data_IF_752383400360
#
_entry.id   IF_752383400360
#
_cell.length_a   1.000
_cell.length_b   1.000
_cell.length_c   1.000
_cell.angle_alpha   90.00
_cell.angle_beta   90.00
_cell.angle_gamma   90.00
#
_symmetry.space_group_name_H-M   'P 1'
#
loop_
_entity.id
_entity.type
_entity.pdbx_description
1 polymer ?
#
# COMPACT_ATOMS: atom_id res chain seq x y z
N UNK A 1 -5.26 -16.18 -1.82
CA UNK A 1 -4.92 -15.36 -0.40
C UNK A 1 -3.53 -16.36 -0.18
N UNK A 2 -2.81 -15.41 -0.23
CA UNK A 2 -1.39 -15.31 0.78
C UNK A 2 -1.00 -14.97 2.09
N UNK A 3 -0.60 -16.44 3.03
CA UNK A 3 -0.12 -16.04 4.27
C UNK A 3 1.21 -15.30 4.95
N UNK A 4 0.99 -14.54 5.79
CA UNK A 4 2.34 -13.83 6.24
C UNK A 4 2.18 -13.93 7.69
N UNK A 5 3.51 -14.08 8.23
CA UNK A 5 3.52 -14.05 9.95
C UNK A 5 3.69 -12.73 10.27
N UNK A 6 2.75 -12.20 11.80
CA UNK A 6 2.68 -11.06 12.18
C UNK A 6 3.38 -11.11 13.72
N UNK A 7 4.38 -10.44 13.64
CA UNK A 7 4.60 -10.19 15.41
C UNK A 7 3.68 -9.58 16.04
N UNK A 8 2.69 -9.80 17.06
CA UNK A 8 1.77 -9.09 18.08
C UNK A 8 2.06 -9.53 19.26
N UNK A 9 1.28 -8.74 20.01
CA UNK A 9 1.33 -8.73 21.76
C UNK A 9 0.54 -10.32 22.17
N UNK A 10 1.35 -10.70 22.81
CA UNK A 10 1.14 -12.28 23.34
C UNK A 10 -0.41 -12.71 23.78
N UNK A 11 -0.76 -11.10 24.36
CA UNK A 11 -2.18 -10.91 25.20
C UNK A 11 -3.53 -11.07 23.80
N UNK A 12 -2.99 -10.49 22.44
CA UNK A 12 -3.85 -10.24 21.64
C UNK A 12 -3.74 -11.24 21.00
N UNK A 13 -2.87 -11.94 20.65
CA UNK A 13 -2.50 -13.38 20.24
C UNK A 13 -3.40 -14.48 20.40
N UNK A 14 -3.53 -14.71 22.16
CA UNK A 14 -3.79 -15.24 23.30
C UNK A 14 -5.84 -15.62 22.77
N UNK A 15 -6.33 -13.98 22.76
CA UNK A 15 -7.33 -13.48 22.45
C UNK A 15 -7.98 -14.01 21.41
N UNK A 16 -7.38 -13.46 20.69
CA UNK A 16 -7.59 -14.18 19.02
C UNK A 16 -7.64 -15.54 18.70
N UNK A 17 -6.84 -16.36 19.07
CA UNK A 17 -6.98 -17.71 19.42
C UNK A 17 -8.13 -18.15 19.85
N UNK A 18 -8.66 -17.54 21.13
CA UNK A 18 -9.60 -18.53 21.85
C UNK A 18 -11.21 -17.40 21.25
N UNK A 19 -11.18 -16.56 20.60
CA UNK A 19 -12.22 -16.43 19.93
C UNK A 19 -12.80 -17.38 19.17
N UNK A 20 -14.33 -17.12 18.94
CA UNK A 20 -15.07 -17.90 17.69
C UNK A 20 -14.67 -17.35 16.52
N UNK A 21 -14.56 -18.58 15.51
CA UNK A 21 -14.41 -18.77 14.02
C UNK A 21 -15.15 -17.35 13.09
N UNK A 22 -16.29 -17.45 13.52
CA UNK A 22 -16.72 -15.54 12.70
C UNK A 22 -15.88 -14.71 13.53
N UNK A 23 -15.50 -14.64 14.59
CA UNK A 23 -15.00 -13.20 15.25
C UNK A 23 -13.83 -13.35 14.43
N UNK A 24 -12.92 -14.32 14.15
CA UNK A 24 -11.23 -14.60 13.93
C UNK A 24 -11.34 -14.30 12.25
N UNK A 25 -12.86 -14.34 11.50
CA UNK A 25 -12.70 -14.16 10.26
C UNK A 25 -12.68 -12.27 10.13
N UNK A 26 -13.82 -12.02 10.88
CA UNK A 26 -13.80 -10.45 11.22
C UNK A 26 -12.91 -9.71 10.94
N UNK A 27 -11.99 -9.97 12.21
CA UNK A 27 -10.89 -9.26 12.53
C UNK A 27 -9.52 -9.75 11.11
N UNK A 28 -9.42 -10.93 10.56
CA UNK A 28 -8.88 -11.08 9.37
C UNK A 28 -9.28 -10.04 8.51
N UNK A 29 -10.78 -9.70 8.10
CA UNK A 29 -11.21 -9.11 7.03
C UNK A 29 -10.54 -7.53 7.61
N UNK A 30 -10.94 -7.07 8.52
CA UNK A 30 -10.04 -5.80 9.37
C UNK A 30 -9.35 -5.17 8.40
N UNK A 31 -8.27 -6.72 9.06
CA UNK A 31 -6.16 -6.40 8.89
C UNK A 31 -6.40 -6.18 7.83
N UNK A 32 -6.93 -6.80 6.70
CA UNK A 32 -6.85 -7.03 5.37
C UNK A 32 -7.28 -5.57 4.93
N UNK A 33 -8.46 -4.92 5.23
CA UNK A 33 -8.47 -3.44 4.90
C UNK A 33 -7.78 -2.97 4.97
N UNK A 34 -7.46 -2.73 6.53
CA UNK A 34 -6.30 -1.69 7.29
C UNK A 34 -5.00 -1.79 6.39
N UNK A 35 -4.24 -3.12 6.30
CA UNK A 35 -2.93 -3.20 5.49
C UNK A 35 -3.14 -2.47 4.29
N UNK A 36 -4.40 -2.84 3.20
CA UNK A 36 -4.42 -1.92 1.77
C UNK A 36 -4.41 -0.71 2.15
N UNK A 37 -5.05 0.41 3.18
CA UNK A 37 -4.90 1.33 3.16
C UNK A 37 -3.65 2.20 3.90
N UNK A 38 -2.85 1.41 4.84
CA UNK A 38 -1.70 1.53 5.97
C UNK A 38 -0.10 1.65 4.79
N UNK A 39 -0.54 0.37 3.95
CA UNK A 39 0.83 0.41 3.12
C UNK A 39 0.06 1.34 2.00
N UNK A 40 -1.01 2.16 1.80
CA UNK A 40 -0.97 2.95 1.18
C UNK A 40 -0.76 2.60 -0.53
N UNK A 41 -0.88 1.32 -1.01
CA UNK A 41 -0.54 0.67 -2.31
C UNK A 41 -0.36 1.68 -3.24
N UNK A 42 0.79 1.91 -2.92
CA UNK A 42 1.33 3.26 -3.42
C UNK A 42 0.91 4.04 -5.12
N UNK A 43 -0.44 4.21 -4.89
CA UNK A 43 -0.92 4.30 -5.97
C UNK A 43 -0.54 5.74 -6.70
N UNK A 44 -0.89 6.84 -5.78
CA UNK A 44 -0.03 8.53 -6.59
C UNK A 44 0.83 8.07 -6.68
N UNK A 45 2.46 7.36 -5.79
CA UNK A 45 3.68 7.11 -5.83
C UNK A 45 3.95 6.48 -7.10
N UNK A 46 3.64 5.36 -7.23
CA UNK A 46 4.05 4.25 -8.21
C UNK A 46 3.06 5.14 -9.49
N UNK A 47 1.91 5.77 -9.68
CA UNK A 47 1.26 6.26 -10.42
C UNK A 47 2.51 7.51 -11.24
N UNK A 48 2.65 8.06 -10.43
CA UNK A 48 3.77 9.14 -10.67
C UNK A 48 5.02 8.87 -11.06
N UNK A 49 5.60 7.94 -10.78
CA UNK A 49 6.90 7.06 -11.18
C UNK A 49 6.50 6.56 -12.43
N UNK A 50 5.18 5.76 -12.81
CA UNK A 50 5.08 5.73 -14.48
C UNK A 50 4.72 6.73 -15.28
N UNK A 51 4.28 7.50 -14.65
CA UNK A 51 3.92 9.43 -15.41
C UNK A 51 4.98 9.69 -15.83
N UNK A 52 5.89 9.93 -15.37
CA UNK A 52 7.19 10.21 -15.06
C UNK A 52 8.40 9.20 -16.24
N UNK A 53 8.33 8.54 -16.64
CA UNK A 53 8.58 7.31 -17.19
C UNK A 53 7.61 7.45 -18.49
N UNK A 54 6.80 7.66 -18.59
CA UNK A 54 6.04 8.06 -19.79
C UNK A 54 6.37 9.25 -20.05
N UNK A 55 6.23 10.25 -19.40
CA UNK A 55 6.53 11.57 -19.78
C UNK A 55 7.97 11.77 -20.45
N UNK A 56 8.89 11.32 -19.79
CA UNK A 56 10.63 11.04 -20.15
C UNK A 56 10.67 10.17 -21.64
N UNK A 57 9.72 9.22 -21.62
CA UNK A 57 9.89 8.17 -22.92
C UNK A 57 9.33 9.06 -24.52
N UNK A 58 8.40 10.38 -23.87
CA UNK A 58 8.05 11.27 -24.90
C UNK A 58 8.64 12.08 -25.19
N UNK A 59 9.67 12.51 -24.39
CA UNK A 59 10.99 13.42 -24.69
C UNK A 59 10.64 14.89 -23.80
N UNK A 60 9.84 14.29 -23.11
CA UNK A 60 9.94 15.45 -22.10
C UNK A 60 10.95 15.05 -20.77
N UNK A 61 11.98 15.89 -21.12
CA UNK A 61 13.33 15.59 -20.37
C UNK A 61 13.57 16.89 -19.50
N UNK A 62 14.14 16.43 -18.12
CA UNK A 62 14.43 17.29 -17.06
C UNK A 62 14.26 18.90 -17.76
N UNK A 63 15.25 19.05 -18.69
CA UNK A 63 15.43 20.45 -19.18
C UNK A 63 14.25 21.17 -19.84
N UNK A 64 13.46 20.48 -20.50
CA UNK A 64 12.01 20.56 -20.88
C UNK A 64 11.41 21.00 -20.27
N UNK A 65 11.01 20.05 -18.93
CA UNK A 65 10.02 20.24 -17.80
C UNK A 65 10.62 21.70 -17.31
N UNK A 66 11.78 21.79 -17.03
CA UNK A 66 12.16 23.11 -16.38
C UNK A 66 12.07 24.50 -17.29
N UNK A 67 12.03 24.40 -18.65
CA UNK A 67 11.84 25.38 -19.42
C UNK A 67 10.02 25.53 -19.24
N UNK A 68 9.54 24.70 -19.04
CA UNK A 68 7.58 25.10 -19.07
C UNK A 68 7.36 25.82 -17.78
N UNK A 69 8.37 25.38 -16.59
CA UNK A 69 7.53 25.47 -15.61
C UNK A 69 8.57 26.90 -15.00
N UNK A 70 9.35 27.43 -15.35
CA UNK A 70 9.80 28.70 -15.81
C UNK A 70 9.69 29.91 -16.19
N UNK A 71 8.44 29.78 -16.99
CA UNK A 71 7.59 30.65 -18.00
C UNK A 71 6.41 30.90 -17.35
#
# INVERSE_FOLDING_TARGET
>A
MTTISLEIDSDVAKAFQLSEPEQQQKIQILINQWMKEAINISKLQTTMDKLSDEAEANGLTPEILESILNE
#
